data_IF_827625686502
#
_entry.id   IF_827625686502
#
_cell.length_a   1.000
_cell.length_b   1.000
_cell.length_c   1.000
_cell.angle_alpha   90.00
_cell.angle_beta   90.00
_cell.angle_gamma   90.00
#
_symmetry.space_group_name_H-M   'P 1'
#
loop_
_entity.id
_entity.type
_entity.pdbx_description
1 polymer ?
#
# COMPACT_ATOMS: atom_id res chain seq x y z
N UNK A 1 3.78 -33.06 42.52
CA UNK A 1 2.93 -32.16 41.66
C UNK A 1 3.87 -31.99 40.66
N UNK A 2 4.11 -32.90 39.42
CA UNK A 2 4.80 -32.24 38.07
C UNK A 2 4.53 -31.15 37.56
N UNK A 3 5.25 -29.91 37.49
CA UNK A 3 4.89 -28.81 36.59
C UNK A 3 5.31 -28.74 35.50
N UNK A 4 5.59 -30.02 34.96
CA UNK A 4 6.10 -30.67 33.10
C UNK A 4 4.84 -30.19 32.78
N UNK A 5 3.31 -30.86 32.41
CA UNK A 5 2.26 -30.70 31.92
C UNK A 5 2.00 -29.32 31.49
N UNK A 6 1.60 -28.52 32.60
CA UNK A 6 1.11 -27.34 32.08
C UNK A 6 2.26 -26.67 31.21
N UNK A 7 3.17 -26.75 31.55
CA UNK A 7 4.78 -25.72 30.34
C UNK A 7 4.28 -26.26 28.85
N UNK A 8 3.96 -27.49 29.14
CA UNK A 8 4.21 -28.40 27.50
C UNK A 8 2.75 -27.53 26.89
N UNK A 9 2.08 -27.65 28.05
CA UNK A 9 0.27 -27.01 26.96
C UNK A 9 0.44 -25.72 26.90
N UNK A 10 0.85 -25.02 27.41
CA UNK A 10 1.42 -23.79 27.43
C UNK A 10 2.23 -23.21 25.78
N UNK A 11 3.27 -23.84 25.93
CA UNK A 11 4.06 -23.80 24.70
C UNK A 11 3.52 -24.62 23.53
N UNK A 12 2.86 -25.52 23.12
CA UNK A 12 1.95 -25.45 21.92
C UNK A 12 0.73 -24.44 21.73
N UNK A 13 0.05 -24.23 23.11
CA UNK A 13 -0.68 -23.54 22.33
C UNK A 13 -0.14 -21.71 21.42
N UNK A 14 1.08 -21.86 21.98
CA UNK A 14 1.66 -20.50 21.70
C UNK A 14 2.37 -21.13 20.15
N UNK A 15 2.59 -21.88 19.69
CA UNK A 15 2.79 -22.82 18.61
C UNK A 15 1.42 -22.35 17.95
N UNK A 16 0.54 -23.06 17.92
CA UNK A 16 -0.46 -23.29 17.30
C UNK A 16 -0.72 -21.76 17.09
N UNK A 17 -0.92 -20.81 17.81
CA UNK A 17 -1.44 -19.25 17.44
C UNK A 17 -0.42 -18.71 16.35
N UNK A 18 0.88 -18.84 16.41
CA UNK A 18 1.89 -18.16 15.45
C UNK A 18 1.56 -18.93 14.71
N UNK A 19 1.11 -20.23 14.39
CA UNK A 19 1.15 -21.63 13.15
C UNK A 19 -0.40 -20.63 12.38
N UNK A 20 -0.87 -20.52 13.18
CA UNK A 20 -2.29 -19.75 12.54
C UNK A 20 -2.38 -18.14 12.16
N UNK A 21 -1.40 -17.29 12.74
CA UNK A 21 -0.98 -15.85 11.94
C UNK A 21 -0.17 -16.24 10.33
N UNK A 22 0.56 -17.19 10.63
CA UNK A 22 1.20 -17.54 9.92
C UNK A 22 0.26 -17.66 8.55
N UNK A 23 -0.71 -18.95 8.76
CA UNK A 23 -1.48 -19.18 8.05
C UNK A 23 -2.56 -17.91 7.46
N UNK A 24 -2.81 -17.09 8.52
CA UNK A 24 -3.94 -16.17 7.96
C UNK A 24 -2.69 -15.03 6.96
N UNK A 25 -1.78 -14.97 7.14
CA UNK A 25 -0.81 -13.70 6.79
C UNK A 25 -0.74 -14.25 5.18
N UNK A 26 -0.58 -15.58 5.67
CA UNK A 26 0.17 -16.60 3.89
C UNK A 26 -1.14 -16.06 2.71
N UNK A 27 -2.68 -16.31 3.74
CA UNK A 27 -3.86 -16.39 2.81
C UNK A 27 -4.29 -15.42 2.13
N UNK A 28 -4.35 -13.86 2.86
CA UNK A 28 -4.09 -12.62 2.58
C UNK A 28 -3.64 -12.01 1.47
N UNK A 29 -1.58 -12.58 1.94
CA UNK A 29 -0.99 -12.91 0.44
C UNK A 29 -1.47 -13.42 -0.70
N UNK A 30 -1.97 -14.36 -0.58
CA UNK A 30 -2.31 -15.40 -1.52
C UNK A 30 -3.62 -14.94 -2.18
N UNK A 31 -4.63 -13.93 -1.47
CA UNK A 31 -5.50 -13.74 -2.43
C UNK A 31 -5.25 -12.33 -2.72
N UNK A 32 -4.22 -11.29 -2.34
CA UNK A 32 -3.33 -10.26 -3.02
C UNK A 32 -2.83 -10.77 -4.26
N UNK A 33 -2.41 -12.10 -4.50
CA UNK A 33 -1.95 -12.39 -5.72
C UNK A 33 -2.83 -12.91 -7.08
N UNK A 34 -3.81 -13.23 -6.03
CA UNK A 34 -4.96 -13.09 -7.27
C UNK A 34 -5.70 -12.28 -7.55
N UNK A 35 -5.57 -11.04 -6.82
CA UNK A 35 -6.15 -9.74 -7.48
C UNK A 35 -5.28 -9.09 -8.65
N UNK A 36 -4.13 -9.00 -7.91
CA UNK A 36 -3.24 -8.05 -8.53
C UNK A 36 -2.16 -8.37 -9.43
N UNK A 37 -2.24 -9.39 -9.98
CA UNK A 37 -1.21 -10.53 -10.86
C UNK A 37 -1.94 -10.73 -12.07
N UNK A 38 -1.59 -10.39 -13.30
CA UNK A 38 -2.32 -10.38 -14.18
C UNK A 38 -3.24 -11.88 -14.63
N UNK A 39 -4.01 -12.20 -15.28
CA UNK A 39 -4.70 -13.38 -15.38
C UNK A 39 -3.72 -14.39 -16.50
N UNK A 40 -3.03 -13.75 -17.49
CA UNK A 40 -2.15 -14.56 -18.30
C UNK A 40 -1.28 -15.12 -17.04
N UNK A 41 -0.69 -14.78 -16.38
CA UNK A 41 0.17 -14.78 -15.73
C UNK A 41 -0.47 -15.89 -14.49
N UNK A 42 -1.79 -15.87 -13.99
CA UNK A 42 -2.17 -16.91 -13.05
C UNK A 42 -2.65 -17.96 -13.64
N UNK A 43 -3.10 -18.02 -15.32
CA UNK A 43 -2.89 -19.09 -15.78
C UNK A 43 -2.22 -20.40 -15.83
N UNK A 44 -1.08 -20.19 -15.89
CA UNK A 44 0.56 -20.69 -16.54
C UNK A 44 0.95 -20.92 -15.36
N UNK A 45 0.21 -20.82 -13.71
CA UNK A 45 0.79 -21.60 -12.67
C UNK A 45 0.70 -22.76 -12.60
N UNK A 46 1.22 -23.65 -11.97
CA UNK A 46 1.09 -25.36 -11.92
C UNK A 46 -0.32 -25.47 -11.18
N UNK A 47 -1.03 -24.88 -10.62
CA UNK A 47 -2.01 -24.56 -9.65
C UNK A 47 -2.96 -23.27 -9.19
N UNK A 48 -4.11 -23.02 -8.70
CA UNK A 48 -4.84 -22.48 -8.61
C UNK A 48 -3.77 -21.77 -7.62
N UNK A 49 -3.77 -20.23 -7.64
CA UNK A 49 -2.77 -18.98 -6.34
C UNK A 49 -3.54 -19.64 -4.75
N UNK A 50 -4.74 -19.84 -4.40
CA UNK A 50 -5.34 -20.45 -3.53
C UNK A 50 -5.01 -21.41 -3.05
N UNK A 51 -4.27 -22.36 -4.03
CA UNK A 51 -3.71 -23.73 -3.47
C UNK A 51 -2.74 -23.84 -2.31
N UNK A 52 -2.84 -24.19 -0.97
CA UNK A 52 -2.26 -24.10 -0.18
C UNK A 52 -0.92 -25.20 -0.22
N UNK A 53 -0.85 -25.56 -1.24
CA UNK A 53 0.72 -26.57 -1.78
C UNK A 53 1.64 -25.79 -2.79
N UNK A 54 1.00 -24.79 -3.27
CA UNK A 54 1.89 -23.90 -3.94
C UNK A 54 2.39 -22.97 -3.32
N UNK A 55 4.18 -23.34 -3.43
CA UNK A 55 4.86 -22.10 -3.00
C UNK A 55 5.23 -21.20 -3.68
N UNK A 56 4.51 -19.96 -2.45
CA UNK A 56 4.57 -18.58 -2.88
C UNK A 56 5.68 -17.60 -2.99
N UNK A 57 6.57 -18.30 -2.64
CA UNK A 57 8.43 -17.70 -3.14
C UNK A 57 8.40 -18.19 -4.53
N UNK A 58 8.12 -19.30 -4.42
CA UNK A 58 8.81 -19.49 -6.31
C UNK A 58 7.64 -18.77 -7.30
N UNK A 59 6.76 -18.70 -6.59
CA UNK A 59 5.31 -17.59 -7.73
C UNK A 59 6.30 -16.30 -7.72
N UNK A 60 6.60 -15.86 -6.62
CA UNK A 60 7.40 -14.66 -6.81
C UNK A 60 8.34 -14.53 -7.81
N UNK A 61 9.34 -15.53 -7.29
CA UNK A 61 10.57 -15.63 -8.19
C UNK A 61 10.09 -15.71 -9.61
N UNK A 62 9.08 -16.46 -10.32
CA UNK A 62 9.22 -16.33 -11.09
C UNK A 62 7.93 -15.29 -12.08
N UNK A 63 7.29 -14.53 -11.24
CA UNK A 63 6.64 -12.90 -11.47
C UNK A 63 8.37 -12.28 -11.90
N UNK A 64 9.05 -12.44 -10.79
CA UNK A 64 10.37 -11.70 -11.37
C UNK A 64 10.67 -11.52 -12.08
N UNK A 65 11.33 -12.99 -12.71
CA UNK A 65 11.95 -13.44 -13.86
C UNK A 65 11.12 -12.95 -15.14
N UNK A 66 9.23 -13.17 -15.59
CA UNK A 66 8.87 -12.77 -16.26
C UNK A 66 8.55 -11.09 -16.62
N UNK A 67 8.48 -11.00 -15.60
CA UNK A 67 8.08 -9.44 -15.64
C UNK A 67 8.75 -8.21 -14.97
N UNK A 68 9.65 -8.78 -13.89
CA UNK A 68 10.96 -7.80 -13.63
C UNK A 68 11.89 -7.29 -14.99
N UNK A 69 11.03 -5.91 -15.56
CA UNK A 69 11.66 -4.91 -15.77
C UNK A 69 11.57 -3.94 -14.75
N UNK A 70 12.58 -3.74 -14.27
CA UNK A 70 13.58 -2.61 -13.10
C UNK A 70 12.44 -1.83 -12.73
N UNK A 71 11.87 -1.26 -13.69
CA UNK A 71 10.47 -0.18 -13.45
C UNK A 71 9.71 -0.50 -11.37
N UNK A 72 9.04 -1.50 -11.88
CA UNK A 72 8.13 -1.89 -10.81
C UNK A 72 8.77 -1.32 -9.35
N UNK A 73 9.99 -1.78 -8.83
CA UNK A 73 10.88 -1.70 -7.79
C UNK A 73 10.85 -0.26 -7.39
N UNK A 74 11.10 0.83 -8.30
CA UNK A 74 11.69 2.07 -7.98
C UNK A 74 9.58 2.69 -7.66
N UNK A 75 8.90 2.49 -9.12
CA UNK A 75 7.93 3.30 -8.93
C UNK A 75 7.39 2.70 -7.52
N UNK A 76 7.30 0.97 -6.71
CA UNK A 76 6.43 0.87 -5.48
C UNK A 76 7.33 1.54 -4.13
N UNK A 77 8.63 1.91 -4.27
CA UNK A 77 9.03 2.54 -3.06
C UNK A 77 8.96 3.66 -3.53
N UNK A 78 8.52 4.50 -4.52
CA UNK A 78 8.27 5.94 -4.73
C UNK A 78 6.35 6.54 -4.31
N UNK A 79 5.95 4.88 -4.52
CA UNK A 79 4.51 5.02 -4.62
C UNK A 79 3.63 4.79 -2.56
N UNK A 80 4.99 4.02 -2.23
CA UNK A 80 4.94 4.05 -0.78
C UNK A 80 5.41 4.94 0.23
N UNK A 81 6.33 5.78 -0.66
CA UNK A 81 7.12 7.46 0.04
C UNK A 81 5.72 7.89 0.12
N UNK A 82 5.16 8.07 -1.40
CA UNK A 82 4.08 9.16 -1.39
C UNK A 82 2.43 9.44 -0.76
N UNK A 83 2.49 7.70 0.13
CA UNK A 83 1.20 7.57 1.22
C UNK A 83 2.11 7.43 2.44
N UNK A 84 3.09 7.46 2.77
CA UNK A 84 3.02 7.34 4.21
C UNK A 84 3.82 8.73 4.34
N UNK A 85 4.54 9.76 3.46
CA UNK A 85 4.54 11.09 3.66
C UNK A 85 3.56 12.26 4.48
N UNK A 86 1.94 12.22 4.15
CA UNK A 86 1.32 12.94 5.44
C UNK A 86 0.85 12.55 6.48
N UNK A 87 1.73 11.71 7.34
CA UNK A 87 1.29 10.89 8.34
C UNK A 87 2.80 11.07 9.19
N UNK A 88 3.87 11.27 8.41
CA UNK A 88 5.30 11.94 8.85
C UNK A 88 5.44 13.06 9.53
N UNK A 89 5.76 13.42 10.57
CA UNK A 89 6.66 14.93 10.69
C UNK A 89 7.01 15.47 9.65
N UNK A 90 6.35 16.33 9.03
CA UNK A 90 6.82 17.67 8.26
C UNK A 90 7.35 19.28 8.97
N UNK A 91 8.50 19.98 8.80
CA UNK A 91 8.65 21.02 9.12
C UNK A 91 7.92 22.30 8.55
N UNK A 92 7.22 22.29 7.81
CA UNK A 92 6.39 23.17 7.52
C UNK A 92 5.27 22.41 6.30
N UNK A 93 4.12 23.12 5.75
CA UNK A 93 3.29 22.69 4.99
C UNK A 93 3.81 22.30 3.61
N UNK A 94 4.46 24.35 3.07
CA UNK A 94 4.91 24.52 2.02
C UNK A 94 5.89 22.91 1.34
N UNK A 95 6.43 22.68 2.17
CA UNK A 95 7.72 21.59 2.27
C UNK A 95 6.97 20.44 1.78
N UNK A 96 5.83 20.14 2.60
CA UNK A 96 4.98 18.56 2.30
C UNK A 96 4.76 19.04 1.14
N UNK A 97 3.86 19.85 0.80
CA UNK A 97 3.26 20.27 -0.87
C UNK A 97 4.30 19.87 -2.11
N UNK A 98 5.84 20.79 -1.94
CA UNK A 98 6.75 20.55 -2.61
C UNK A 98 7.05 18.82 -2.61
N UNK A 99 7.31 18.23 -1.88
CA UNK A 99 7.81 17.05 -1.49
C UNK A 99 6.63 16.10 -2.28
N UNK A 100 5.53 16.16 -2.06
CA UNK A 100 4.62 15.35 -2.45
C UNK A 100 4.25 15.51 -3.88
N UNK A 101 4.24 16.86 -4.35
CA UNK A 101 4.74 17.63 -5.86
C UNK A 101 5.66 16.16 -6.83
N UNK A 102 6.65 16.35 -6.15
CA UNK A 102 7.66 16.01 -6.37
C UNK A 102 7.49 14.21 -7.03
N UNK A 103 6.84 13.66 -5.40
CA UNK A 103 6.96 12.48 -6.04
C UNK A 103 5.69 11.97 -7.19
N UNK A 104 5.06 13.17 -7.20
CA UNK A 104 3.52 13.05 -8.05
C UNK A 104 4.27 12.74 -9.33
N UNK A 105 5.04 14.01 -9.81
CA UNK A 105 5.67 14.23 -10.90
C UNK A 105 6.67 12.77 -11.36
N UNK A 106 7.38 12.45 -10.36
CA UNK A 106 8.31 11.50 -10.75
C UNK A 106 7.65 9.72 -11.18
N UNK A 107 6.23 9.68 -10.37
CA UNK A 107 5.44 8.64 -10.63
C UNK A 107 4.62 8.77 -11.63
N UNK A 108 4.00 10.18 -12.09
CA UNK A 108 3.00 10.23 -13.21
C UNK A 108 3.90 10.30 -15.12
N UNK A 109 5.33 10.55 -14.27
CA UNK A 109 6.36 10.48 -15.58
C UNK A 109 6.61 8.79 -16.16
N UNK A 110 6.82 7.95 -14.95
CA UNK A 110 7.31 6.60 -15.58
C UNK A 110 5.46 6.00 -15.40
N UNK A 111 4.87 6.25 -15.03
CA UNK A 111 3.23 5.46 -15.34
C UNK A 111 2.70 6.15 -16.73
N UNK A 112 3.17 7.45 -17.69
CA UNK A 112 2.88 8.13 -18.49
C UNK A 112 3.55 7.41 -19.51
N UNK A 113 4.91 6.88 -19.43
CA UNK A 113 5.68 6.31 -19.88
C UNK A 113 5.17 4.97 -20.71
N UNK A 114 4.58 4.43 -19.50
CA UNK A 114 3.95 2.75 -19.84
C UNK A 114 2.50 2.89 -19.87
N UNK A 115 1.87 3.76 -19.43
CA UNK A 115 0.19 3.26 -19.34
C UNK A 115 -0.67 4.52 -20.57
N UNK A 116 0.41 6.29 -20.52
CA UNK A 116 0.00 6.90 -21.35
C UNK A 116 -1.07 7.85 -20.51
N UNK A 117 -1.24 7.79 -19.49
CA UNK A 117 -2.23 8.57 -17.81
C UNK A 117 -1.18 8.59 -16.79
N UNK A 118 -1.33 9.74 -16.50
CA UNK A 118 -1.18 9.60 -14.94
C UNK A 118 -1.73 8.65 -13.65
N UNK A 119 -0.74 8.59 -12.95
CA UNK A 119 -1.38 7.76 -11.91
C UNK A 119 -1.81 8.83 -10.69
N UNK A 120 -1.30 9.57 -10.61
CA UNK A 120 -1.66 11.10 -9.36
C UNK A 120 -2.21 12.18 -9.62
N UNK A 121 -3.45 12.13 -9.66
CA UNK A 121 -4.43 13.82 -10.05
C UNK A 121 -3.82 14.81 -8.63
N UNK A 122 -3.99 15.76 -9.28
CA UNK A 122 -4.23 17.02 -8.54
C UNK A 122 -4.92 16.68 -7.07
N UNK A 123 -5.76 16.34 -7.50
CA UNK A 123 -7.23 15.58 -6.26
C UNK A 123 -6.72 15.25 -4.87
N UNK A 124 -6.17 13.97 -5.72
CA UNK A 124 -5.15 12.88 -4.85
C UNK A 124 -4.03 13.75 -3.56
N UNK A 125 -3.86 14.70 -4.09
CA UNK A 125 -2.51 15.72 -3.57
C UNK A 125 -3.18 16.56 -2.52
N UNK A 126 -4.30 17.15 -3.00
CA UNK A 126 -5.44 18.07 -1.71
C UNK A 126 -6.03 16.87 -1.11
N UNK A 127 -6.35 16.30 -1.21
CA UNK A 127 -6.84 15.27 -0.16
C UNK A 127 -6.01 14.69 0.76
N UNK A 128 -4.58 14.37 0.43
CA UNK A 128 -3.25 13.76 1.38
C UNK A 128 -3.05 14.90 2.31
N UNK A 129 -2.72 16.23 1.78
CA UNK A 129 -2.58 17.29 2.77
C UNK A 129 -3.56 17.43 3.60
N UNK A 130 -5.08 17.69 3.29
CA UNK A 130 -6.21 17.63 4.31
C UNK A 130 -5.85 16.54 5.20
N UNK A 131 -5.68 15.68 4.76
CA UNK A 131 -5.82 14.38 5.80
C UNK A 131 -4.02 14.58 6.71
N UNK A 132 -3.49 15.46 6.83
CA UNK A 132 -2.03 15.74 7.21
C UNK A 132 -2.42 16.57 8.48
N UNK A 133 -3.63 17.29 8.06
CA UNK A 133 -3.68 18.76 9.07
C UNK A 133 -4.89 17.85 10.34
N UNK A 134 -4.41 18.54 11.86
CA UNK A 134 -5.43 18.46 12.86
C UNK A 134 -6.27 18.53 12.42
N UNK A 135 -7.39 17.76 13.45
CA UNK A 135 -8.81 17.68 12.64
C UNK A 135 -9.49 19.26 12.91
N UNK A 136 -8.87 19.91 14.21
CA UNK A 136 -9.34 21.06 14.26
C UNK A 136 -9.37 22.30 12.97
N UNK A 137 -8.29 22.02 11.89
CA UNK A 137 -8.70 22.59 10.60
C UNK A 137 -9.58 22.24 9.37
N UNK A 138 -10.11 21.41 10.59
CA UNK A 138 -11.45 20.57 8.90
C UNK A 138 -12.64 21.19 9.59
N UNK A 139 -12.92 21.99 9.73
CA UNK A 139 -14.26 22.79 10.01
C UNK A 139 -14.49 23.33 9.22
N UNK A 140 -16.16 23.34 9.51
CA UNK A 140 -17.31 23.70 8.68
C UNK A 140 -17.07 24.57 7.27
N UNK A 141 -15.55 24.95 6.81
CA UNK A 141 -15.47 25.99 5.92
C UNK A 141 -14.63 25.71 4.70
N UNK A 142 -14.15 24.18 4.61
CA UNK A 142 -13.23 23.14 3.60
C UNK A 142 -13.95 22.63 2.67
N UNK A 143 -13.91 23.16 1.56
CA UNK A 143 -14.79 22.79 0.52
C UNK A 143 -14.15 22.15 -0.56
N UNK A 144 -14.20 20.63 -0.77
CA UNK A 144 -13.17 20.17 -1.77
C UNK A 144 -13.87 20.15 -3.32
N UNK A 145 -13.01 20.69 -4.10
CA UNK A 145 -13.42 20.85 -5.27
C UNK A 145 -12.62 20.20 -6.27
N UNK A 146 -12.53 20.09 -7.38
CA UNK A 146 -11.92 19.57 -8.48
C UNK A 146 -9.99 19.66 -8.64
N UNK A 147 -9.92 21.18 -8.44
CA UNK A 147 -8.68 21.84 -7.89
C UNK A 147 -7.89 21.57 -6.62
N UNK A 148 -9.01 21.00 -5.78
CA UNK A 148 -7.98 21.09 -4.27
C UNK A 148 -9.39 21.29 -3.05
N UNK A 149 -9.11 21.92 -2.05
CA UNK A 149 -9.67 22.53 -1.62
C UNK A 149 -9.77 24.22 -1.61
N UNK A 150 -11.04 24.70 -1.18
CA UNK A 150 -11.24 26.16 -1.02
C UNK A 150 -11.89 26.17 0.19
N UNK A 151 -11.46 27.49 1.10
CA UNK A 151 -12.01 28.05 2.13
C UNK A 151 -13.34 28.70 1.99
N UNK A 152 -14.30 28.35 2.80
CA UNK A 152 -15.62 29.23 2.59
C UNK A 152 -15.13 30.28 3.29
N UNK A 153 -15.26 31.28 2.87
CA UNK A 153 -15.70 32.68 3.51
C UNK A 153 -16.55 32.67 4.11
N UNK A 154 -17.50 32.57 5.28
CA UNK A 154 -18.66 33.01 5.68
C UNK A 154 -18.64 34.80 5.73
N UNK A 155 -18.80 35.15 4.80
CA UNK A 155 -19.32 36.54 4.94
C UNK A 155 -20.22 36.78 5.65
N UNK A 156 -20.17 37.21 7.45
CA UNK A 156 -21.03 37.71 7.96
C UNK A 156 -21.05 39.40 7.98
#
# INVERSE_FOLDING_TARGET
MPPSATVNLSLEAEKMKRFYYLRMQESLIRSLFGKVLPNEFLIKLPGTITNPDLNLSDVWARLEREYAQSSLDVSTTLYLEFISLPTKPFKCVSDLIKRMRSLQNQLNEMYSKNIGVPFISEYKISQAIVAALPHEYLGSNVNQTTDGFELSTSRH
#
